data_IF_035229659866
#
_entry.id   IF_035229659866
#
_cell.length_a   1.000
_cell.length_b   1.000
_cell.length_c   1.000
_cell.angle_alpha   90.00
_cell.angle_beta   90.00
_cell.angle_gamma   90.00
#
_symmetry.space_group_name_H-M   'P 1'
#
loop_
_entity.id
_entity.type
_entity.pdbx_description
1 polymer ?
#
# COMPACT_ATOMS: atom_id res chain seq x y z
N UNK A 1 13.49 9.46 58.28
CA UNK A 1 12.77 10.22 58.07
C UNK A 1 13.55 10.96 56.45
N UNK A 2 13.24 10.24 55.78
CA UNK A 2 13.84 10.86 54.30
C UNK A 2 12.93 11.52 53.57
N UNK A 3 13.30 12.57 53.30
CA UNK A 3 12.80 13.78 52.67
C UNK A 3 13.11 13.85 51.03
N UNK A 4 12.39 13.28 50.58
CA UNK A 4 12.83 13.46 48.60
C UNK A 4 12.52 14.30 48.09
N UNK A 5 13.26 15.05 47.70
CA UNK A 5 13.05 16.30 46.62
C UNK A 5 12.69 15.93 45.66
N UNK A 6 11.03 16.54 44.95
CA UNK A 6 10.69 16.41 43.82
C UNK A 6 11.27 17.70 42.85
N UNK A 7 11.89 17.64 42.19
CA UNK A 7 12.57 18.89 41.40
C UNK A 7 11.73 18.84 39.84
N UNK A 8 11.01 19.61 39.70
CA UNK A 8 10.56 20.74 38.39
C UNK A 8 10.56 19.84 36.63
N UNK A 9 9.87 19.57 36.63
CA UNK A 9 9.89 18.57 34.71
C UNK A 9 8.64 20.01 33.80
N UNK A 10 8.65 20.95 34.99
CA UNK A 10 7.47 21.94 33.85
C UNK A 10 8.39 23.12 32.84
N UNK A 11 9.14 22.87 32.44
CA UNK A 11 9.81 23.55 31.79
C UNK A 11 10.50 23.28 30.23
N UNK A 12 10.13 21.76 30.34
CA UNK A 12 10.52 21.04 29.03
C UNK A 12 9.40 20.93 27.82
N UNK A 13 8.40 21.00 28.53
CA UNK A 13 7.38 20.81 27.40
C UNK A 13 7.10 22.31 27.01
N UNK A 14 7.46 23.58 26.72
CA UNK A 14 7.48 24.84 25.90
C UNK A 14 8.19 24.68 24.88
N UNK A 15 9.26 23.88 24.84
CA UNK A 15 9.93 24.60 23.35
C UNK A 15 9.54 23.16 22.17
N UNK A 16 8.73 21.96 22.65
CA UNK A 16 8.13 21.19 21.69
C UNK A 16 6.77 21.53 21.05
N UNK A 17 6.57 22.41 21.19
CA UNK A 17 4.94 22.68 20.47
C UNK A 17 5.16 24.05 19.71
N UNK A 18 6.34 24.76 19.95
CA UNK A 18 6.41 25.80 18.43
C UNK A 18 7.21 24.64 17.36
N UNK A 19 8.04 23.95 17.54
CA UNK A 19 8.62 23.32 16.36
C UNK A 19 7.59 22.28 15.50
N UNK A 20 6.51 21.99 16.47
CA UNK A 20 5.88 20.74 16.23
C UNK A 20 4.59 22.11 14.82
N UNK A 21 4.55 22.83 15.78
CA UNK A 21 3.58 23.78 14.81
C UNK A 21 4.53 24.54 13.56
N UNK A 22 5.63 24.59 13.40
CA UNK A 22 6.27 24.96 12.21
C UNK A 22 6.42 24.13 11.01
N UNK A 23 6.94 22.61 11.52
CA UNK A 23 6.68 21.39 10.43
C UNK A 23 5.26 21.38 9.63
N UNK A 24 4.33 21.27 10.59
CA UNK A 24 2.96 21.35 9.89
C UNK A 24 2.62 22.26 9.06
N UNK A 25 3.20 23.53 8.71
CA UNK A 25 3.06 24.36 7.89
C UNK A 25 3.25 24.30 6.82
N UNK A 26 5.35 23.65 6.48
CA UNK A 26 5.62 23.26 5.75
C UNK A 26 4.75 22.15 4.49
N UNK A 27 4.27 21.77 5.59
CA UNK A 27 4.37 20.30 4.77
C UNK A 27 2.56 20.93 4.03
N UNK A 28 1.57 21.98 4.87
CA UNK A 28 0.31 22.42 3.84
C UNK A 28 0.62 23.22 2.77
N UNK A 29 2.44 24.22 2.44
CA UNK A 29 2.44 24.55 1.45
C UNK A 29 2.81 23.63 0.61
N UNK A 30 3.50 22.72 0.63
CA UNK A 30 3.64 21.21 -0.29
C UNK A 30 2.99 20.88 -0.49
N UNK A 31 1.90 20.46 -0.10
CA UNK A 31 0.50 19.94 -0.33
C UNK A 31 -0.27 20.79 -1.47
N UNK A 32 0.00 21.88 -1.26
CA UNK A 32 -0.61 23.34 -2.36
C UNK A 32 -0.32 23.26 -3.18
N UNK A 33 1.00 23.44 -3.77
CA UNK A 33 1.96 23.56 -5.22
C UNK A 33 1.69 22.28 -5.53
N UNK A 34 1.86 20.75 -5.09
CA UNK A 34 1.48 19.83 -6.00
C UNK A 34 0.27 19.44 -6.23
N UNK A 35 -1.17 20.00 -5.84
CA UNK A 35 -2.34 19.95 -6.08
C UNK A 35 -2.87 21.30 -7.24
N UNK A 36 -2.35 22.16 -7.50
CA UNK A 36 -1.88 22.96 -8.40
C UNK A 36 -1.20 22.62 -9.71
N UNK A 37 -0.07 21.74 -9.34
CA UNK A 37 0.39 21.40 -10.69
C UNK A 37 -0.45 20.07 -11.26
N UNK A 38 -1.22 19.49 -10.24
CA UNK A 38 -2.17 18.69 -10.86
C UNK A 38 -3.36 18.92 -11.87
N UNK A 39 -3.60 20.31 -12.01
CA UNK A 39 -5.02 20.66 -12.47
C UNK A 39 -4.26 21.01 -13.81
N UNK A 40 -3.45 21.39 -14.08
CA UNK A 40 -2.91 21.91 -15.86
C UNK A 40 -1.96 20.68 -16.16
N UNK A 41 -2.52 19.52 -16.19
CA UNK A 41 -1.73 18.05 -16.86
C UNK A 41 -2.33 17.57 -18.08
N UNK A 42 -1.69 17.85 -19.13
CA UNK A 42 -1.64 18.11 -20.46
C UNK A 42 -2.23 16.96 -20.67
N UNK A 43 -3.19 16.62 -22.01
CA UNK A 43 -3.40 14.84 -22.52
C UNK A 43 -2.19 14.19 -22.89
N UNK A 44 -1.35 14.25 -23.68
CA UNK A 44 -0.01 14.00 -24.07
C UNK A 44 1.14 13.90 -22.57
N UNK A 45 1.13 14.47 -21.77
CA UNK A 45 1.76 14.34 -20.52
C UNK A 45 1.23 12.56 -19.95
N UNK A 46 -0.32 12.84 -20.05
CA UNK A 46 -1.11 11.70 -19.27
C UNK A 46 -1.01 10.68 -19.95
N UNK A 47 -0.85 10.74 -21.29
CA UNK A 47 -0.35 9.09 -22.15
C UNK A 47 0.52 8.73 -21.90
N UNK A 48 1.57 9.88 -22.04
CA UNK A 48 3.15 9.35 -21.38
C UNK A 48 3.42 8.73 -20.07
N UNK A 49 2.41 10.16 -19.05
CA UNK A 49 2.72 8.87 -17.64
C UNK A 49 2.01 7.42 -17.48
N UNK A 50 1.26 7.25 -18.35
CA UNK A 50 0.45 5.70 -18.61
C UNK A 50 1.53 4.82 -19.24
N UNK A 51 2.32 5.24 -20.39
CA UNK A 51 3.27 4.53 -20.82
C UNK A 51 4.72 4.00 -19.98
N UNK A 52 4.95 5.23 -19.25
CA UNK A 52 6.55 5.44 -18.35
C UNK A 52 6.34 4.75 -17.00
N UNK A 53 4.67 5.29 -16.46
CA UNK A 53 4.62 4.79 -14.53
C UNK A 53 3.90 3.67 -14.72
N UNK A 54 3.07 3.59 -15.71
CA UNK A 54 2.25 2.12 -15.63
C UNK A 54 2.37 1.41 -16.57
N UNK A 55 3.99 1.33 -17.10
CA UNK A 55 4.15 0.38 -18.24
C UNK A 55 3.17 -0.04 -19.43
N UNK A 56 2.81 1.45 -19.54
CA UNK A 56 1.68 0.84 -20.74
C UNK A 56 0.52 -0.35 -20.70
N UNK A 57 0.38 -0.70 -19.35
CA UNK A 57 -0.90 -1.31 -19.09
C UNK A 57 -2.18 -1.47 -19.34
N UNK A 58 -2.17 -0.33 -19.48
CA UNK A 58 -3.84 0.12 -20.19
C UNK A 58 -3.27 1.43 -20.67
N UNK A 59 -4.32 1.99 -21.50
CA UNK A 59 -4.07 3.21 -22.49
C UNK A 59 -5.45 4.02 -22.48
N UNK A 60 -5.49 5.37 -22.88
CA UNK A 60 -6.62 5.68 -23.11
C UNK A 60 -7.20 5.62 -24.21
N UNK A 61 -8.50 5.55 -24.35
CA UNK A 61 -9.08 5.70 -25.38
C UNK A 61 -10.20 6.68 -25.44
N UNK A 62 -10.65 7.22 -24.56
CA UNK A 62 -12.17 8.26 -24.66
C UNK A 62 -10.80 9.79 -24.77
N UNK A 63 -12.04 10.78 -25.39
CA UNK A 63 -11.34 12.22 -25.41
C UNK A 63 -11.19 12.70 -24.05
N UNK A 64 -10.13 13.56 -24.11
CA UNK A 64 -9.35 14.09 -22.56
C UNK A 64 -10.49 15.46 -22.40
N UNK A 65 -10.89 15.21 -21.07
CA UNK A 65 -11.55 15.85 -20.43
C UNK A 65 -11.57 16.97 -19.26
N UNK A 66 -9.99 16.78 -18.90
CA UNK A 66 -9.29 17.19 -18.20
C UNK A 66 -8.88 16.22 -16.94
N UNK A 67 -7.97 16.37 -16.22
CA UNK A 67 -7.69 15.45 -14.57
C UNK A 67 -8.66 15.01 -13.93
N UNK A 68 -9.98 15.52 -13.98
CA UNK A 68 -11.16 15.46 -12.77
C UNK A 68 -12.32 14.56 -13.96
N UNK A 69 -12.38 14.64 -15.20
CA UNK A 69 -13.06 14.08 -15.43
C UNK A 69 -12.91 12.79 -16.11
N UNK A 70 -14.34 11.69 -15.79
CA UNK A 70 -14.09 10.27 -16.65
C UNK A 70 -13.42 10.14 -18.21
N UNK A 71 -12.62 9.52 -18.26
CA UNK A 71 -12.28 9.40 -19.59
C UNK A 71 -12.14 7.74 -20.08
N UNK A 72 -12.17 7.29 -21.14
CA UNK A 72 -12.33 5.68 -21.73
C UNK A 72 -10.90 5.42 -21.58
N UNK A 73 -10.91 4.05 -20.80
CA UNK A 73 -9.16 3.14 -20.81
C UNK A 73 -9.72 1.67 -21.44
N UNK A 74 -8.46 1.27 -22.16
CA UNK A 74 -8.70 -0.22 -22.51
C UNK A 74 -7.39 -0.57 -21.60
N UNK A 75 -7.56 -2.05 -21.00
CA UNK A 75 -6.46 -2.89 -20.77
C UNK A 75 -5.53 -3.53 -22.24
N UNK A 76 -4.35 -2.96 -22.24
CA UNK A 76 -3.31 -3.50 -23.01
C UNK A 76 -2.98 -4.85 -23.56
N UNK A 77 -3.48 -5.83 -22.15
CA UNK A 77 -3.35 -7.36 -21.97
C UNK A 77 -4.67 -7.82 -22.87
N UNK A 78 -3.86 -8.50 -23.73
CA UNK A 78 -4.97 -9.60 -24.86
C UNK A 78 -5.90 -10.38 -24.00
N UNK A 79 -5.46 -10.59 -23.13
CA UNK A 79 -6.75 -11.73 -22.66
C UNK A 79 -7.57 -10.77 -21.66
N UNK A 80 -7.33 -9.95 -21.24
CA UNK A 80 -8.32 -9.35 -20.25
C UNK A 80 -9.01 -8.22 -21.47
N UNK A 81 -8.60 -7.16 -21.98
CA UNK A 81 -9.55 -6.20 -22.96
C UNK A 81 -10.42 -5.46 -22.64
N UNK A 82 -10.34 -5.28 -21.43
CA UNK A 82 -11.47 -5.10 -20.79
C UNK A 82 -11.38 -3.18 -20.82
N UNK A 83 -12.68 -2.80 -20.98
CA UNK A 83 -12.97 -1.55 -21.08
C UNK A 83 -13.51 -0.84 -19.88
N UNK A 84 -13.02 0.50 -18.95
CA UNK A 84 -13.67 1.21 -18.15
C UNK A 84 -13.56 2.63 -17.99
N UNK A 85 -14.06 3.01 -17.29
CA UNK A 85 -14.14 4.75 -17.38
C UNK A 85 -13.94 5.61 -16.20
N UNK A 86 -12.17 5.67 -15.53
CA UNK A 86 -12.07 6.29 -14.63
C UNK A 86 -11.93 7.46 -14.87
N UNK A 87 -11.29 8.51 -13.15
CA UNK A 87 -10.88 10.05 -13.97
C UNK A 87 -9.57 9.60 -14.31
N UNK A 88 -8.63 10.59 -14.95
CA UNK A 88 -6.93 10.65 -14.60
C UNK A 88 -6.36 11.05 -13.30
N UNK A 89 -6.72 11.43 -12.69
CA UNK A 89 -6.31 11.67 -11.43
C UNK A 89 -6.56 10.26 -10.55
N UNK A 90 -7.73 9.26 -10.71
CA UNK A 90 -7.31 7.67 -9.98
C UNK A 90 -6.22 7.47 -10.92
N UNK A 91 -5.96 7.48 -11.89
CA UNK A 91 -4.73 6.84 -12.63
C UNK A 91 -3.69 6.73 -12.47
N UNK A 92 -3.90 8.03 -11.69
CA UNK A 92 -2.35 8.96 -11.22
C UNK A 92 -1.89 8.46 -9.75
N UNK A 93 -2.75 7.79 -9.34
CA UNK A 93 -2.11 7.13 -7.87
C UNK A 93 -1.65 5.62 -8.29
N UNK A 94 -0.38 5.75 -7.63
CA UNK A 94 0.38 3.99 -7.97
C UNK A 94 -0.23 3.53 -8.50
N UNK A 95 -1.37 2.76 -6.73
CA UNK A 95 -1.85 1.49 -7.14
C UNK A 95 -3.05 1.10 -8.22
N UNK A 96 -3.84 2.13 -9.16
CA UNK A 96 -4.28 1.99 -9.26
C UNK A 96 -4.20 1.50 -11.10
N UNK A 97 -4.62 0.13 -11.30
CA UNK A 97 -4.92 -0.04 -12.78
C UNK A 97 -6.18 -1.12 -12.55
N UNK A 98 -6.06 -2.04 -14.28
CA UNK A 98 -7.17 -2.27 -14.36
C UNK A 98 -7.46 -3.63 -13.36
N UNK A 99 -9.13 -3.09 -13.37
CA UNK A 99 -10.17 -3.89 -12.40
C UNK A 99 -9.87 -5.12 -12.10
N UNK A 100 -10.32 -5.74 -13.68
CA UNK A 100 -10.47 -6.64 -13.73
C UNK A 100 -8.90 -7.41 -13.77
N UNK A 101 -7.84 -7.46 -13.81
CA UNK A 101 -6.51 -7.79 -13.69
C UNK A 101 -6.18 -7.33 -12.23
N UNK A 102 -6.44 -6.69 -11.10
CA UNK A 102 -6.80 -6.49 -10.14
C UNK A 102 -7.51 -7.49 -9.06
N UNK A 103 -8.77 -7.86 -9.70
CA UNK A 103 -9.58 -8.39 -9.06
C UNK A 103 -9.43 -9.65 -9.37
N UNK A 104 -8.91 -10.62 -10.36
CA UNK A 104 -8.93 -11.65 -10.58
C UNK A 104 -7.88 -12.16 -9.86
N UNK A 105 -6.59 -11.21 -9.38
CA UNK A 105 -6.28 -11.85 -8.00
C UNK A 105 -6.31 -12.53 -6.60
N UNK A 106 -7.59 -11.54 -6.45
CA UNK A 106 -8.27 -11.54 -4.85
C UNK A 106 -8.55 -13.69 -5.24
N UNK A 107 -9.25 -13.79 -6.09
CA UNK A 107 -10.53 -14.86 -6.01
C UNK A 107 -9.74 -16.26 -6.55
N UNK A 108 -8.72 -16.28 -7.51
CA UNK A 108 -9.00 -17.34 -8.63
C UNK A 108 -7.21 -18.14 -8.68
N UNK A 109 -7.03 -18.81 -7.12
CA UNK A 109 -5.35 -19.53 -7.30
C UNK A 109 -5.52 -20.80 -8.51
N UNK A 110 -6.40 -21.16 -8.48
CA UNK A 110 -6.36 -21.73 -9.48
C UNK A 110 -6.55 -22.14 -10.48
N UNK A 111 -6.52 -20.44 -11.02
CA UNK A 111 -5.85 -20.29 -12.52
C UNK A 111 -4.38 -20.17 -12.69
N UNK A 112 -3.73 -19.77 -11.76
CA UNK A 112 -2.40 -19.97 -11.68
C UNK A 112 -1.73 -21.39 -12.58
N UNK A 113 -2.59 -22.55 -12.89
CA UNK A 113 -1.97 -23.68 -13.36
C UNK A 113 -1.89 -23.51 -15.14
N UNK A 114 -2.46 -22.52 -15.59
CA UNK A 114 -2.60 -22.18 -16.87
C UNK A 114 -1.36 -21.16 -17.60
N UNK A 115 -0.41 -21.78 -18.35
CA UNK A 115 0.98 -20.70 -18.76
C UNK A 115 0.66 -19.65 -19.61
N UNK A 116 -0.75 -19.27 -20.41
CA UNK A 116 -1.39 -18.28 -20.83
C UNK A 116 -1.34 -17.41 -20.30
N UNK A 117 -2.12 -17.35 -19.41
CA UNK A 117 -2.45 -16.84 -17.82
C UNK A 117 -1.41 -16.49 -16.88
N UNK A 118 -0.20 -16.38 -17.53
CA UNK A 118 1.40 -16.01 -17.02
C UNK A 118 1.31 -13.89 -16.60
N UNK A 119 0.75 -14.34 -15.69
CA UNK A 119 0.82 -13.11 -14.72
C UNK A 119 0.82 -11.96 -15.20
N UNK A 120 -0.17 -10.95 -14.86
CA UNK A 120 0.22 -9.64 -14.62
C UNK A 120 1.08 -9.05 -13.38
N UNK A 121 2.34 -10.08 -12.86
CA UNK A 121 3.45 -10.36 -11.90
C UNK A 121 4.17 -8.37 -11.87
N UNK A 122 3.63 -7.78 -13.35
CA UNK A 122 3.90 -6.23 -13.23
C UNK A 122 2.95 -5.90 -12.19
N UNK A 123 1.92 -5.81 -11.64
CA UNK A 123 1.41 -5.10 -10.72
C UNK A 123 2.14 -5.28 -9.55
N UNK A 124 2.87 -3.94 -9.05
CA UNK A 124 3.47 -4.53 -7.91
C UNK A 124 2.77 -4.86 -6.48
N UNK A 125 2.75 -5.75 -5.65
CA UNK A 125 2.49 -6.10 -4.68
C UNK A 125 3.43 -6.08 -3.36
N UNK A 126 2.59 -5.47 -2.21
CA UNK A 126 3.26 -5.33 -1.09
C UNK A 126 2.61 -6.90 -0.15
N UNK A 127 4.60 -7.48 0.22
CA UNK A 127 3.78 -8.15 1.23
C UNK A 127 4.53 -7.94 2.74
N UNK A 128 3.81 -7.97 3.48
CA UNK A 128 3.50 -7.60 5.08
C UNK A 128 3.70 -8.69 5.85
N UNK A 129 4.98 -7.80 7.33
CA UNK A 129 4.55 -8.99 8.75
C UNK A 129 4.52 -7.77 9.61
N UNK A 130 2.92 -8.33 10.38
CA UNK A 130 3.12 -7.67 11.31
C UNK A 130 3.46 -8.57 12.58
N UNK A 131 3.90 -7.76 14.07
CA UNK A 131 3.72 -8.32 14.99
C UNK A 131 2.91 -7.80 15.72
N UNK A 132 1.49 -8.45 16.40
CA UNK A 132 0.28 -8.19 17.03
C UNK A 132 0.27 -8.46 18.79
N UNK A 133 -0.82 -7.97 19.31
CA UNK A 133 -0.45 -8.97 20.71
C UNK A 133 -2.42 -8.96 20.95
N UNK A 134 -3.08 -9.57 21.04
CA UNK A 134 -5.08 -10.13 20.96
C UNK A 134 -5.32 -8.91 22.58
N UNK A 135 -5.72 -8.12 22.87
CA UNK A 135 -6.19 -7.30 23.52
C UNK A 135 -7.07 -8.44 24.66
N UNK A 136 -8.13 -9.29 24.55
CA UNK A 136 -8.76 -10.22 24.76
C UNK A 136 -7.80 -11.27 25.19
N UNK A 137 -6.84 -11.43 25.25
CA UNK A 137 -5.68 -12.97 25.90
C UNK A 137 -5.39 -12.45 27.28
N UNK A 138 -5.69 -11.52 27.93
CA UNK A 138 -4.75 -10.91 29.13
C UNK A 138 -5.30 -10.58 30.19
N UNK A 139 -6.78 -11.51 30.24
CA UNK A 139 -7.81 -11.08 31.55
C UNK A 139 -7.99 -11.95 32.77
N UNK A 140 -6.68 -12.27 33.45
CA UNK A 140 -6.25 -12.49 35.03
C UNK A 140 -4.97 -13.34 35.08
N UNK A 141 -3.79 -14.32 33.99
CA UNK A 141 -2.88 -14.73 34.42
C UNK A 141 -1.89 -15.34 33.36
N UNK A 142 -2.54 -14.33 31.91
CA UNK A 142 -1.69 -14.96 31.03
C UNK A 142 -0.74 -13.99 30.22
N UNK A 143 0.63 -14.50 30.29
CA UNK A 143 1.80 -13.75 29.02
C UNK A 143 1.29 -13.19 27.64
N UNK A 144 1.48 -11.60 27.88
CA UNK A 144 0.89 -11.51 26.78
C UNK A 144 1.73 -11.87 25.29
N UNK A 145 0.73 -12.55 24.52
CA UNK A 145 1.37 -13.69 23.97
C UNK A 145 1.34 -12.73 22.22
N UNK A 146 2.48 -12.52 21.84
CA UNK A 146 2.50 -11.81 20.69
C UNK A 146 2.12 -12.84 19.25
N UNK A 147 1.56 -12.42 18.56
CA UNK A 147 1.11 -13.11 17.51
C UNK A 147 1.71 -12.37 15.95
N UNK A 148 2.00 -13.34 15.06
CA UNK A 148 2.53 -12.76 13.56
C UNK A 148 1.42 -12.82 12.56
N UNK A 149 1.33 -12.16 11.99
CA UNK A 149 0.21 -11.66 10.67
C UNK A 149 1.01 -11.61 9.80
N UNK A 150 0.91 -12.43 9.10
CA UNK A 150 1.39 -12.19 7.32
C UNK A 150 0.29 -11.80 6.31
N UNK A 151 0.54 -11.29 5.45
CA UNK A 151 -0.19 -10.92 4.58
C UNK A 151 0.38 -10.11 2.91
N UNK A 152 -0.64 -9.56 1.81
CA UNK A 152 -0.38 -8.84 1.06
C UNK A 152 -1.74 -7.73 0.95
N UNK A 153 -1.16 -6.37 0.43
CA UNK A 153 -1.56 -5.40 -0.32
C UNK A 153 -1.54 -4.75 -1.51
N UNK A 154 -2.46 -4.08 -2.09
CA UNK A 154 -1.76 -3.55 -3.05
C UNK A 154 -1.53 -2.05 -2.90
N UNK A 155 -1.94 -1.42 -2.02
CA UNK A 155 -0.80 -0.27 -1.14
C UNK A 155 0.76 -0.38 -1.03
N UNK A 156 0.68 0.52 -0.87
CA UNK A 156 2.46 1.03 -0.80
C UNK A 156 2.83 0.50 0.24
N UNK A 157 2.03 1.22 1.52
CA UNK A 157 2.18 1.23 2.47
C UNK A 157 1.21 0.43 3.22
N UNK A 158 1.23 -1.05 4.01
CA UNK A 158 1.12 -1.90 4.56
C UNK A 158 -0.26 -1.27 6.03
N UNK A 159 0.55 0.00 6.43
CA UNK A 159 -0.24 0.46 7.25
C UNK A 159 -1.82 0.76 6.89
N UNK A 160 -1.96 1.39 5.70
CA UNK A 160 -3.25 1.56 4.82
C UNK A 160 -4.36 0.84 5.15
N UNK A 161 -3.61 -0.80 5.21
CA UNK A 161 -4.92 -1.68 5.43
C UNK A 161 -5.14 -2.33 6.35
N UNK A 162 -5.15 -1.47 7.40
CA UNK A 162 -5.57 -1.28 8.85
C UNK A 162 -6.44 -0.24 9.09
N UNK A 163 -7.45 0.19 9.80
CA UNK A 163 -7.72 1.25 10.61
C UNK A 163 -6.69 1.74 12.08
N UNK A 164 -6.81 2.96 11.62
CA UNK A 164 -5.81 3.52 13.24
C UNK A 164 -6.66 3.05 14.48
N UNK A 165 -8.02 2.32 14.69
CA UNK A 165 -8.24 1.86 15.58
C UNK A 165 -7.68 1.05 16.12
N UNK A 166 -7.95 -0.24 15.16
CA UNK A 166 -7.62 -1.97 14.37
C UNK A 166 -6.19 -1.49 15.03
N UNK A 167 -5.13 -0.91 14.45
CA UNK A 167 -3.91 -0.43 14.72
C UNK A 167 -3.31 -1.01 16.11
N UNK A 168 -4.04 0.17 16.66
CA UNK A 168 -3.84 0.51 18.02
C UNK A 168 -4.47 -0.67 19.03
N UNK A 169 -5.88 -1.10 18.65
CA UNK A 169 -6.53 -2.41 19.77
C UNK A 169 -5.61 -3.06 19.78
N UNK A 170 -5.05 -4.04 18.71
CA UNK A 170 -3.72 -5.18 18.92
C UNK A 170 -2.26 -4.41 18.53
N UNK A 171 -2.20 -3.49 19.45
CA UNK A 171 -0.72 -2.88 19.31
C UNK A 171 0.36 -3.40 18.59
N UNK A 172 -0.42 -3.17 16.75
CA UNK A 172 0.39 -3.94 16.05
C UNK A 172 1.25 -3.14 15.38
N UNK A 173 2.47 -3.59 15.08
CA UNK A 173 4.38 -3.42 14.92
C UNK A 173 4.20 -4.27 13.22
N UNK A 174 4.68 -3.13 12.80
CA UNK A 174 5.21 -3.94 11.06
C UNK A 174 6.31 -4.05 11.54
N UNK A 175 6.83 -5.18 10.93
CA UNK A 175 7.59 -5.66 10.86
C UNK A 175 8.79 -5.94 9.78
N UNK A 176 8.04 -6.14 8.71
CA UNK A 176 8.47 -6.22 7.35
C UNK A 176 7.22 -5.51 6.38
N UNK A 177 7.85 -4.70 5.34
CA UNK A 177 6.90 -3.77 3.99
C UNK A 177 7.96 -4.56 2.58
N UNK A 178 7.81 -5.42 2.19
CA UNK A 178 8.63 -5.96 1.02
C UNK A 178 7.41 -5.41 -0.18
N UNK A 179 7.69 -4.03 -0.67
CA UNK A 179 7.19 -3.91 -2.50
C UNK A 179 7.90 -4.38 -3.49
N UNK A 180 6.99 -4.99 -4.53
CA UNK A 180 7.81 -6.10 -5.57
C UNK A 180 7.05 -6.56 -6.22
N UNK A 181 7.53 -6.71 -7.72
CA UNK A 181 6.86 -7.70 -8.38
C UNK A 181 6.22 -8.88 -8.07
N UNK A 182 4.98 -9.52 -7.93
CA UNK A 182 4.68 -10.73 -6.96
C UNK A 182 5.52 -12.21 -7.42
N UNK A 183 5.82 -12.09 -8.72
CA UNK A 183 7.38 -13.28 -9.24
C UNK A 183 7.90 -13.31 -8.29
N UNK A 184 8.79 -12.25 -7.62
CA UNK A 184 10.05 -12.18 -7.13
C UNK A 184 9.57 -12.27 -5.43
N UNK A 185 8.61 -11.75 -4.97
CA UNK A 185 7.80 -12.23 -3.65
C UNK A 185 7.57 -13.73 -3.40
N UNK A 186 6.91 -14.65 -4.13
CA UNK A 186 6.03 -15.87 -4.17
C UNK A 186 7.44 -16.23 -4.52
N UNK A 187 8.90 -15.95 -4.96
CA UNK A 187 9.99 -17.05 -4.54
C UNK A 187 10.34 -16.95 -2.96
N UNK A 188 10.18 -15.92 -2.28
CA UNK A 188 10.84 -15.98 -1.07
C UNK A 188 9.72 -17.34 -0.36
N UNK A 189 8.56 -16.76 -0.48
CA UNK A 189 7.57 -17.82 0.20
C UNK A 189 7.82 -19.45 -0.21
N UNK A 190 8.05 -19.68 -1.47
CA UNK A 190 8.36 -21.47 -1.57
C UNK A 190 9.46 -22.12 -1.01
N UNK A 191 10.53 -21.04 -0.62
CA UNK A 191 11.76 -21.98 -0.12
C UNK A 191 11.25 -22.63 1.26
N UNK A 192 10.42 -22.47 2.22
CA UNK A 192 10.04 -22.33 3.36
C UNK A 192 9.71 -24.13 3.51
N UNK A 193 9.21 -24.35 2.07
CA UNK A 193 8.17 -25.69 1.75
C UNK A 193 9.38 -26.55 1.39
N UNK A 194 10.37 -26.38 1.12
CA UNK A 194 11.42 -27.76 0.59
C UNK A 194 11.97 -28.28 1.53
N UNK A 195 11.95 -28.06 2.85
CA UNK A 195 13.34 -28.85 3.73
C UNK A 195 13.15 -29.65 4.91
N UNK A 196 11.69 -30.37 4.57
CA UNK A 196 11.17 -31.73 4.50
C UNK A 196 11.22 -32.65 4.25
N UNK A 197 12.21 -32.53 3.43
CA UNK A 197 11.79 -33.89 2.39
C UNK A 197 13.83 -34.49 2.17
N UNK A 198 14.01 -34.93 3.15
CA UNK A 198 15.33 -35.43 3.24
C UNK A 198 15.73 -36.50 4.60
N UNK A 199 15.34 -37.88 4.42
CA UNK A 199 15.29 -38.37 6.12
C UNK A 199 14.34 -39.77 6.06
N UNK A 200 14.58 -40.21 4.96
CA UNK A 200 14.71 -41.76 4.55
C UNK A 200 15.89 -43.03 3.99
#
# INVERSE_FOLDING_TARGET
MTSIRLANTASSKRRNAADELEENNKDAIILSDSKKQKLEMTMEEYDKFLKEKKDGRFKRTGTWGGVYKRVAHECCDLECARKWAPSPEQCLTDDYYCPSCVLHHRNNMNRFSDERLKWTANVPNTFYLFSLVDPGTGSNDSVEKSLIKFGRTQHENALKRYSTSELKQYKMKLLLNLRGKLITISKIGGRSKQKKKSGS
#
